data_IF_273020379980
#
_entry.id   IF_273020379980
#
_cell.length_a   1.000
_cell.length_b   1.000
_cell.length_c   1.000
_cell.angle_alpha   90.00
_cell.angle_beta   90.00
_cell.angle_gamma   90.00
#
_symmetry.space_group_name_H-M   'P 1'
#
loop_
_entity.id
_entity.type
_entity.pdbx_description
1 polymer ?
#
# COMPACT_ATOMS: atom_id res chain seq x y z
N UNK A 1 -1.82 -5.31 -8.16
CA UNK A 1 -2.44 -4.93 -9.15
C UNK A 1 -3.47 -3.63 -8.64
N UNK A 2 -3.18 -2.06 -9.21
CA UNK A 2 -3.62 -0.93 -8.08
C UNK A 2 -4.56 -0.37 -9.11
N UNK A 3 -3.98 0.64 -10.14
CA UNK A 3 -4.40 1.60 -10.82
C UNK A 3 -5.07 0.43 -12.35
N UNK A 4 -5.46 -0.44 -11.92
CA UNK A 4 -6.27 -1.14 -13.62
C UNK A 4 -7.58 -0.22 -14.02
N UNK A 5 -8.07 0.45 -13.27
CA UNK A 5 -9.38 0.99 -13.75
C UNK A 5 -8.89 1.96 -14.83
N UNK A 6 -7.70 2.31 -15.34
CA UNK A 6 -7.37 3.57 -15.98
C UNK A 6 -6.95 2.91 -17.03
N UNK A 7 -6.80 2.10 -17.54
CA UNK A 7 -6.81 0.95 -18.40
C UNK A 7 -7.77 0.69 -19.51
N UNK A 8 -9.31 0.50 -18.77
CA UNK A 8 -10.41 0.44 -19.03
C UNK A 8 -11.30 1.86 -19.47
N UNK A 9 -11.79 1.67 -20.63
CA UNK A 9 -12.86 2.75 -21.18
C UNK A 9 -14.33 2.48 -21.72
N UNK A 10 -15.26 3.18 -21.98
CA UNK A 10 -16.72 2.95 -21.94
C UNK A 10 -17.75 3.44 -21.83
N UNK A 11 -18.79 3.04 -22.13
CA UNK A 11 -19.90 3.45 -21.46
C UNK A 11 -20.85 2.39 -20.35
N UNK A 12 -20.57 2.30 -19.12
CA UNK A 12 -20.40 1.15 -17.83
C UNK A 12 -21.99 1.27 -18.10
N UNK A 13 -22.83 2.48 -18.15
CA UNK A 13 -24.27 1.96 -17.35
C UNK A 13 -24.71 0.86 -18.90
N UNK A 14 -24.17 0.60 -19.80
CA UNK A 14 -24.40 -0.20 -20.94
C UNK A 14 -24.12 -2.13 -20.43
N UNK A 15 -23.31 -1.45 -19.33
CA UNK A 15 -22.96 -2.91 -18.65
C UNK A 15 -23.77 -3.58 -17.55
N UNK A 16 -23.68 -5.29 -17.31
CA UNK A 16 -24.50 -5.46 -16.18
C UNK A 16 -23.75 -5.12 -14.65
N UNK A 17 -22.44 -4.43 -15.23
CA UNK A 17 -21.46 -3.99 -13.84
C UNK A 17 -21.54 -2.96 -13.54
N UNK A 18 -22.43 -2.09 -13.75
CA UNK A 18 -22.33 -0.09 -13.67
C UNK A 18 -21.91 -0.26 -12.16
N UNK A 19 -22.87 -0.53 -11.21
CA UNK A 19 -22.95 -0.43 -10.06
C UNK A 19 -21.07 -0.64 -9.81
N UNK A 20 -19.70 -1.73 -9.91
CA UNK A 20 -19.23 -2.27 -9.27
C UNK A 20 -18.59 -1.27 -10.61
N UNK A 21 -18.06 -1.10 -11.39
CA UNK A 21 -17.10 -0.52 -12.24
C UNK A 21 -17.44 1.20 -11.62
N UNK A 22 -18.57 1.49 -11.68
CA UNK A 22 -18.61 2.97 -10.66
C UNK A 22 -17.65 2.96 -9.41
N UNK A 23 -18.30 2.66 -8.80
CA UNK A 23 -17.21 2.23 -7.34
C UNK A 23 -15.82 1.87 -7.39
N UNK A 24 -15.15 1.27 -8.55
CA UNK A 24 -14.05 1.30 -8.76
C UNK A 24 -13.33 2.66 -9.42
N UNK A 25 -13.95 3.68 -10.08
CA UNK A 25 -13.76 4.13 -10.81
C UNK A 25 -13.31 4.73 -12.44
N UNK A 26 -14.08 3.01 -13.06
CA UNK A 26 -13.80 3.09 -14.50
C UNK A 26 -14.89 4.18 -15.30
N UNK A 27 -14.23 5.10 -16.03
CA UNK A 27 -15.05 6.21 -16.65
C UNK A 27 -14.96 5.76 -17.76
N UNK A 28 -16.08 6.40 -18.92
CA UNK A 28 -16.11 6.42 -20.43
C UNK A 28 -14.81 6.67 -21.28
N UNK A 29 -13.78 7.67 -20.79
CA UNK A 29 -12.59 8.04 -21.31
C UNK A 29 -11.54 6.74 -19.81
N UNK A 30 -10.51 6.38 -20.93
CA UNK A 30 -9.29 5.73 -20.37
C UNK A 30 -8.40 6.74 -20.31
N UNK A 31 -7.38 6.02 -19.47
CA UNK A 31 -6.53 7.15 -19.30
C UNK A 31 -5.59 6.65 -20.63
N UNK A 32 -5.01 5.49 -21.01
CA UNK A 32 -4.61 4.54 -22.14
C UNK A 32 -5.52 4.59 -23.60
N UNK A 33 -4.22 4.80 -24.57
CA UNK A 33 -5.06 4.46 -26.03
C UNK A 33 -5.69 3.27 -26.19
N UNK A 34 -5.50 2.02 -25.31
CA UNK A 34 -5.75 1.02 -25.40
C UNK A 34 -7.53 0.39 -25.90
N UNK A 35 -8.30 0.59 -24.96
CA UNK A 35 -9.51 0.76 -25.69
C UNK A 35 -9.99 1.65 -27.10
N UNK A 36 -8.90 1.78 -27.72
CA UNK A 36 -9.35 2.33 -29.06
C UNK A 36 -8.86 0.96 -30.02
N UNK A 37 -7.95 0.23 -29.65
CA UNK A 37 -7.20 -1.09 -30.71
C UNK A 37 -7.94 -2.31 -29.89
N UNK A 38 -8.02 -2.71 -28.70
CA UNK A 38 -7.75 -3.50 -28.37
C UNK A 38 -9.72 -3.92 -27.71
N UNK A 39 -10.43 -4.89 -28.13
CA UNK A 39 -11.41 -5.06 -27.71
C UNK A 39 -11.78 -5.09 -26.14
N UNK A 40 -10.59 -5.81 -25.53
CA UNK A 40 -10.79 -6.68 -24.13
C UNK A 40 -10.93 -4.94 -22.85
N UNK A 41 -10.46 -4.25 -23.41
CA UNK A 41 -9.77 -3.16 -22.63
C UNK A 41 -11.45 -1.62 -22.80
N UNK A 42 -12.07 -2.62 -23.31
CA UNK A 42 -13.71 -1.83 -24.16
C UNK A 42 -15.21 -2.51 -23.00
N UNK A 43 -15.68 -1.70 -21.90
CA UNK A 43 -15.92 -2.64 -21.23
C UNK A 43 -17.84 -2.85 -22.17
N UNK A 44 -18.12 -2.06 -23.22
CA UNK A 44 -19.57 -2.32 -24.00
C UNK A 44 -18.98 -3.52 -24.51
N UNK A 45 -17.85 -3.91 -24.62
CA UNK A 45 -17.31 -5.02 -25.78
C UNK A 45 -17.16 -6.14 -24.81
N UNK A 46 -16.36 -6.14 -23.78
CA UNK A 46 -15.90 -7.70 -22.54
C UNK A 46 -16.61 -6.84 -21.19
N UNK A 47 -17.69 -7.00 -21.24
CA UNK A 47 -18.20 -6.45 -19.98
C UNK A 47 -17.58 -7.02 -18.80
N UNK A 48 -16.88 -7.94 -18.78
CA UNK A 48 -16.36 -8.77 -17.40
C UNK A 48 -14.77 -8.61 -17.15
N UNK A 49 -14.62 -8.10 -18.45
CA UNK A 49 -13.20 -8.01 -18.38
C UNK A 49 -12.27 -7.60 -16.99
N UNK A 50 -12.79 -6.24 -16.66
CA UNK A 50 -12.49 -5.81 -15.95
C UNK A 50 -12.08 -6.19 -14.14
N UNK A 51 -13.51 -7.22 -14.64
CA UNK A 51 -13.07 -8.17 -13.08
C UNK A 51 -12.10 -8.88 -13.02
N UNK A 52 -11.56 -9.05 -13.82
CA UNK A 52 -10.29 -10.25 -13.78
C UNK A 52 -8.87 -8.83 -13.48
N UNK A 53 -8.97 -8.06 -13.30
CA UNK A 53 -8.13 -7.39 -12.30
C UNK A 53 -7.90 -6.47 -11.17
N UNK A 54 -7.26 -5.78 -10.33
CA UNK A 54 -6.85 -5.65 -9.52
C UNK A 54 -6.80 -6.66 -8.25
N UNK A 55 -6.30 -7.52 -8.65
CA UNK A 55 -5.73 -8.56 -7.50
C UNK A 55 -4.57 -8.38 -7.12
N UNK A 56 -3.96 -9.58 -6.23
CA UNK A 56 -3.03 -9.67 -5.60
C UNK A 56 -2.39 -10.76 -6.86
N UNK A 57 -1.17 -11.08 -7.17
CA UNK A 57 -0.41 -12.04 -8.34
C UNK A 57 0.29 -12.69 -7.41
N UNK A 58 0.42 -13.84 -6.82
CA UNK A 58 1.99 -14.60 -7.25
C UNK A 58 2.64 -14.81 -8.24
N UNK A 59 3.78 -14.84 -8.22
CA UNK A 59 4.78 -15.20 -9.02
C UNK A 59 5.77 -16.08 -7.79
N UNK A 60 5.97 -17.28 -8.78
CA UNK A 60 7.70 -18.02 -8.23
C UNK A 60 8.79 -17.60 -8.81
N UNK A 61 9.54 -17.01 -8.55
CA UNK A 61 10.91 -16.48 -9.42
C UNK A 61 11.92 -17.48 -9.02
N UNK A 62 11.47 -18.84 -8.67
CA UNK A 62 12.60 -19.44 -8.42
C UNK A 62 12.13 -20.89 -10.24
N UNK A 63 10.85 -20.69 -10.21
CA UNK A 63 10.73 -21.61 -11.37
C UNK A 63 9.67 -20.72 -12.40
N UNK A 64 11.15 -20.31 -13.39
CA UNK A 64 10.40 -19.55 -14.87
C UNK A 64 9.22 -20.12 -15.63
N UNK A 65 8.87 -21.28 -15.34
CA UNK A 65 7.81 -21.87 -16.06
C UNK A 65 6.42 -22.00 -15.11
N UNK A 66 6.64 -21.70 -13.94
CA UNK A 66 5.65 -21.18 -12.97
C UNK A 66 4.60 -20.30 -13.53
N UNK A 67 2.92 -20.27 -13.53
CA UNK A 67 2.36 -19.84 -13.89
C UNK A 67 1.92 -19.03 -12.39
N UNK A 68 1.75 -17.49 -12.83
CA UNK A 68 1.28 -16.65 -11.94
C UNK A 68 -0.18 -16.94 -11.73
N UNK A 69 -0.14 -16.61 -10.01
CA UNK A 69 -2.01 -17.04 -10.06
C UNK A 69 -2.00 -15.78 -9.45
N UNK A 70 -3.51 -15.70 -9.53
CA UNK A 70 -4.51 -14.18 -9.12
C UNK A 70 -5.21 -14.66 -7.86
N UNK A 71 -4.68 -14.08 -6.39
CA UNK A 71 -5.31 -14.75 -5.39
C UNK A 71 -6.31 -14.20 -5.00
N UNK A 72 -7.44 -14.63 -5.40
CA UNK A 72 -8.78 -14.13 -5.34
C UNK A 72 -9.10 -13.66 -3.74
N UNK A 73 -8.88 -15.01 -3.20
CA UNK A 73 -8.80 -14.70 -1.02
C UNK A 73 -8.67 -13.33 -0.78
N UNK A 74 -7.59 -12.67 -1.10
CA UNK A 74 -7.36 -11.59 -1.16
C UNK A 74 -8.19 -10.55 -1.19
N UNK A 75 -9.57 -10.05 -2.13
CA UNK A 75 -10.25 -9.26 -2.55
C UNK A 75 -9.68 -8.99 -3.67
N UNK A 76 -10.54 -7.69 -4.11
CA UNK A 76 -10.85 -7.38 -5.26
C UNK A 76 -10.57 -5.94 -5.06
N UNK A 77 -9.64 -5.06 -5.88
CA UNK A 77 -9.51 -3.44 -4.98
C UNK A 77 -7.97 -2.78 -5.79
N UNK A 78 -7.54 -1.63 -5.11
CA UNK A 78 -6.66 -1.28 -6.29
C UNK A 78 -5.40 -1.61 -5.03
N UNK A 79 -5.04 -2.55 -4.96
CA UNK A 79 -3.76 -2.89 -3.96
C UNK A 79 -2.36 -2.12 -4.93
N UNK A 80 -2.05 -1.54 -3.30
CA UNK A 80 -0.36 -1.08 -3.68
C UNK A 80 0.22 -2.04 -3.30
N UNK A 81 0.20 -2.59 -2.12
CA UNK A 81 1.08 -4.19 -1.76
C UNK A 81 -0.13 -5.30 -0.81
N UNK A 82 0.78 -6.27 -0.27
CA UNK A 82 0.79 -7.29 0.35
C UNK A 82 1.21 -7.88 1.40
N UNK A 83 1.76 -7.28 1.99
CA UNK A 83 3.01 -7.92 2.95
C UNK A 83 2.52 -8.43 3.87
N UNK A 84 3.35 -9.67 4.31
CA UNK A 84 3.02 -10.87 4.57
C UNK A 84 3.46 -11.22 5.80
N UNK A 85 2.89 -11.44 7.36
CA UNK A 85 4.00 -11.92 8.30
C UNK A 85 3.38 -13.09 8.84
N UNK A 86 4.23 -14.12 9.63
CA UNK A 86 3.85 -15.69 10.09
C UNK A 86 3.78 -15.38 11.84
N UNK A 87 3.07 -15.90 12.00
CA UNK A 87 2.97 -15.91 13.59
C UNK A 87 3.93 -16.59 14.11
N UNK A 88 4.34 -16.52 15.70
CA UNK A 88 4.84 -17.45 16.03
C UNK A 88 4.46 -19.17 15.87
N UNK A 89 2.94 -19.45 16.19
CA UNK A 89 2.41 -20.24 15.78
C UNK A 89 1.92 -21.10 14.40
N UNK A 90 2.58 -20.29 13.25
CA UNK A 90 2.69 -20.41 11.83
C UNK A 90 1.54 -19.82 11.09
N UNK A 91 0.89 -19.19 11.79
CA UNK A 91 -0.62 -19.09 11.03
C UNK A 91 -0.26 -17.56 9.96
N UNK A 92 -0.45 -17.49 8.74
CA UNK A 92 -0.57 -16.37 7.99
C UNK A 92 -1.35 -15.78 7.42
N UNK A 93 -0.46 -14.39 8.20
CA UNK A 93 -1.38 -13.32 7.39
C UNK A 93 -1.30 -12.31 6.49
N UNK A 94 -2.11 -11.53 6.20
CA UNK A 94 -1.16 -10.35 4.91
C UNK A 94 -1.66 -9.27 5.17
N UNK A 95 -1.44 -8.08 4.87
CA UNK A 95 -1.85 -6.86 5.20
C UNK A 95 -1.83 -5.90 3.51
N UNK A 96 -2.79 -5.18 3.58
CA UNK A 96 -3.16 -4.24 2.14
C UNK A 96 -3.67 -3.58 2.37
N UNK A 97 -3.15 -2.06 1.70
CA UNK A 97 -4.10 -1.32 1.07
C UNK A 97 -4.67 -1.12 0.20
N UNK A 98 -5.58 -0.39 0.07
CA UNK A 98 -6.65 0.18 -1.22
C UNK A 98 -6.17 1.76 -1.57
N UNK A 99 -5.73 1.80 -2.56
CA UNK A 99 -5.17 3.38 -2.91
C UNK A 99 -5.94 3.65 -3.23
N UNK A 100 -7.04 4.25 -2.63
CA UNK A 100 -7.66 5.81 -3.24
C UNK A 100 -8.38 6.53 -1.95
N UNK A 101 -8.52 7.86 -2.06
CA UNK A 101 -9.43 8.59 -1.24
C UNK A 101 -10.50 8.30 -0.87
N UNK A 102 -10.66 7.66 0.38
CA UNK A 102 -12.05 7.00 1.16
C UNK A 102 -11.99 5.88 0.89
N UNK A 103 -11.42 4.84 0.46
CA UNK A 103 -11.23 3.62 0.06
C UNK A 103 -10.57 2.99 1.56
N UNK A 104 -9.67 1.94 1.85
CA UNK A 104 -9.61 1.01 3.19
C UNK A 104 -8.49 0.42 3.77
N UNK A 105 -8.37 0.14 4.64
CA UNK A 105 -7.46 -1.13 4.93
C UNK A 105 -7.55 -2.46 4.77
N UNK A 106 -7.24 -3.21 4.67
CA UNK A 106 -7.82 -4.71 4.92
C UNK A 106 -6.46 -5.65 5.20
N UNK A 107 -6.66 -7.13 5.86
CA UNK A 107 -5.79 -7.80 6.61
C UNK A 107 -7.05 -8.97 6.07
N UNK A 108 -5.88 -10.24 5.45
CA UNK A 108 -6.31 -11.46 4.94
C UNK A 108 -5.85 -12.35 6.04
N UNK A 109 -6.41 -13.57 6.56
CA UNK A 109 -5.61 -14.46 7.61
C UNK A 109 -6.09 -15.77 6.78
N UNK A 110 -4.85 -16.64 6.45
CA UNK A 110 -5.30 -18.19 5.72
C UNK A 110 -5.38 -18.67 6.77
N UNK A 111 -6.28 -20.25 5.69
CA UNK A 111 -6.67 -20.80 6.56
C UNK A 111 -5.85 -22.21 7.13
N UNK A 112 -4.73 -22.11 6.58
CA UNK A 112 -3.54 -23.10 7.09
C UNK A 112 -2.42 -22.46 7.17
N UNK A 113 -1.52 -23.06 8.16
CA UNK A 113 -0.70 -22.64 8.30
C UNK A 113 0.92 -22.95 7.50
N UNK A 114 1.66 -22.13 7.69
CA UNK A 114 3.04 -22.26 7.43
C UNK A 114 3.98 -23.10 7.47
N UNK A 115 4.42 -23.70 6.67
CA UNK A 115 5.18 -25.64 7.05
C UNK A 115 6.62 -24.66 6.54
N UNK A 116 7.73 -24.43 7.41
CA UNK A 116 9.01 -24.11 7.13
C UNK A 116 9.66 -25.05 6.64
N UNK A 117 9.75 -26.50 6.64
CA UNK A 117 9.88 -27.51 6.30
C UNK A 117 9.42 -28.40 5.21
N UNK A 118 8.40 -27.59 4.33
CA UNK A 118 8.02 -28.10 2.72
C UNK A 118 7.08 -26.46 1.95
N UNK A 119 8.43 -26.36 1.49
CA UNK A 119 7.67 -25.47 0.56
C UNK A 119 6.71 -25.61 -0.36
N UNK A 120 6.66 -26.91 -0.88
CA UNK A 120 5.14 -27.29 -1.76
C UNK A 120 4.05 -27.26 -1.38
N UNK A 121 4.11 -27.51 0.58
CA UNK A 121 2.76 -27.42 1.00
C UNK A 121 2.41 -25.94 1.14
N UNK A 122 3.34 -24.95 1.02
CA UNK A 122 2.65 -23.18 1.04
C UNK A 122 2.44 -23.13 -0.05
N UNK A 123 2.76 -23.65 -1.34
CA UNK A 123 1.99 -22.56 -2.85
C UNK A 123 0.86 -22.96 -2.43
N UNK A 124 0.05 -22.61 -1.86
CA UNK A 124 -1.48 -22.16 -2.03
C UNK A 124 -2.00 -21.83 -0.72
N UNK A 125 -1.08 -21.40 0.66
CA UNK A 125 -1.45 -20.70 1.41
C UNK A 125 -2.73 -19.62 1.41
N UNK A 126 -2.75 -18.98 0.25
CA UNK A 126 -3.10 -17.39 0.02
C UNK A 126 -4.83 -17.86 -0.84
N UNK A 127 -4.96 -19.06 -0.75
CA UNK A 127 -5.74 -19.33 -2.05
C UNK A 127 -7.20 -19.30 -0.82
N UNK A 128 -7.32 -19.96 0.52
CA UNK A 128 -7.83 -19.90 1.05
C UNK A 128 -8.00 -19.29 2.63
N UNK A 129 -9.18 -18.68 3.48
CA UNK A 129 -8.74 -18.10 4.47
C UNK A 129 -9.63 -16.56 4.45
N UNK A 130 -9.72 -15.99 5.40
CA UNK A 130 -10.84 -14.54 5.66
C UNK A 130 -10.21 -13.36 5.08
N UNK A 131 -11.21 -12.68 4.33
CA UNK A 131 -10.21 -11.44 3.97
C UNK A 131 -10.81 -10.38 5.63
N UNK A 132 -10.43 -9.22 6.19
CA UNK A 132 -11.10 -8.91 6.89
C UNK A 132 -11.18 -6.87 6.40
N UNK A 133 -11.90 -6.18 6.52
CA UNK A 133 -11.36 -4.73 6.38
C UNK A 133 -11.47 -3.93 7.97
N UNK A 134 -10.84 -2.68 7.73
CA UNK A 134 -10.67 -2.21 9.25
C UNK A 134 -12.15 -0.79 9.76
N UNK A 135 -12.09 -1.31 10.82
CA UNK A 135 -12.61 0.31 11.48
C UNK A 135 -11.93 0.42 12.54
N UNK A 136 -12.01 1.96 12.11
CA UNK A 136 -11.21 2.36 13.51
C UNK A 136 -11.88 3.13 14.40
N UNK A 137 -11.96 3.19 16.05
CA UNK A 137 -12.66 3.60 16.75
C UNK A 137 -11.69 5.12 17.10
N UNK A 138 -12.13 5.79 18.01
CA UNK A 138 -12.25 7.96 18.49
C UNK A 138 -11.15 7.02 19.67
N UNK A 139 -11.71 5.94 20.38
CA UNK A 139 -10.66 5.31 21.98
C UNK A 139 -9.14 4.64 21.48
N UNK A 140 -8.85 4.71 19.99
CA UNK A 140 -7.52 4.10 19.80
C UNK A 140 -7.68 2.61 19.65
N UNK A 141 -8.73 1.66 19.29
CA UNK A 141 -9.10 0.61 18.96
C UNK A 141 -9.30 0.81 17.75
N UNK A 142 -8.99 -0.35 17.24
CA UNK A 142 -9.29 -1.38 15.65
C UNK A 142 -9.51 -2.35 15.81
N UNK A 143 -11.18 -2.75 14.91
CA UNK A 143 -11.80 -3.79 14.56
C UNK A 143 -11.19 -4.11 13.24
N UNK A 144 -11.28 -5.57 13.04
CA UNK A 144 -10.84 -6.58 12.13
C UNK A 144 -12.56 -7.06 11.37
N UNK A 145 -13.10 -6.09 10.48
CA UNK A 145 -14.60 -6.75 9.86
C UNK A 145 -14.82 -7.92 9.23
N UNK A 146 -14.83 -8.87 9.16
CA UNK A 146 -14.71 -10.00 7.86
C UNK A 146 -15.68 -9.78 6.66
N UNK A 147 -15.57 -10.16 6.08
CA UNK A 147 -15.69 -10.02 4.74
C UNK A 147 -16.33 -11.36 4.53
N UNK A 148 -17.59 -12.12 4.68
CA UNK A 148 -18.05 -13.09 4.72
C UNK A 148 -19.44 -13.41 4.01
N UNK A 149 -19.58 -13.57 3.06
CA UNK A 149 -21.16 -14.09 2.55
C UNK A 149 -22.07 -14.49 3.28
N UNK A 150 -23.16 -13.93 3.84
CA UNK A 150 -24.44 -14.86 5.02
C UNK A 150 -23.96 -14.16 6.03
N UNK A 151 -22.83 -13.46 6.55
CA UNK A 151 -22.83 -12.36 7.79
C UNK A 151 -23.30 -11.08 7.15
N UNK A 152 -23.85 -10.38 8.67
CA UNK A 152 -24.24 -9.40 8.99
C UNK A 152 -24.72 -8.53 7.27
N UNK A 153 -24.62 -7.18 7.09
CA UNK A 153 -24.62 -7.09 5.85
C UNK A 153 -25.18 -7.76 3.97
N UNK A 154 -23.57 -8.86 4.06
CA UNK A 154 -23.15 -9.51 2.64
C UNK A 154 -24.15 -10.07 2.63
N UNK A 155 -24.87 -10.23 2.22
CA UNK A 155 -26.33 -11.48 2.26
C UNK A 155 -26.91 -10.88 0.55
N UNK A 156 -27.93 -12.10 -0.18
CA UNK A 156 -28.95 -11.66 -1.30
C UNK A 156 -29.80 -10.34 -1.22
N UNK A 157 -29.70 -9.97 0.11
CA UNK A 157 -30.65 -8.80 0.37
C UNK A 157 -30.06 -7.70 -0.37
N UNK A 158 -28.58 -7.70 -0.15
CA UNK A 158 -28.18 -6.75 -0.74
C UNK A 158 -27.38 -6.98 -1.93
N UNK A 159 -27.77 -7.70 -3.04
CA UNK A 159 -27.04 -8.20 -4.13
C UNK A 159 -25.56 -8.82 -3.59
N UNK A 160 -25.86 -9.31 -3.12
CA UNK A 160 -24.60 -10.90 -2.92
C UNK A 160 -25.38 -11.90 -2.96
N UNK A 161 -24.34 -12.82 -3.96
CA UNK A 161 -24.98 -14.27 -4.09
C UNK A 161 -24.22 -15.57 -3.75
N UNK A 162 -22.90 -15.13 -3.60
CA UNK A 162 -21.64 -15.74 -3.27
C UNK A 162 -20.56 -15.00 -2.37
N UNK A 163 -19.55 -15.84 -2.18
CA UNK A 163 -18.43 -15.53 -1.43
C UNK A 163 -17.66 -14.98 -2.37
N UNK A 164 -18.06 -15.00 -3.63
CA UNK A 164 -16.92 -14.51 -5.02
C UNK A 164 -17.65 -13.23 -5.42
N UNK A 165 -18.85 -12.73 -5.39
CA UNK A 165 -19.52 -11.40 -5.23
C UNK A 165 -19.12 -10.58 -3.70
N UNK A 166 -18.80 -11.46 -3.15
CA UNK A 166 -17.82 -10.40 -1.60
C UNK A 166 -16.91 -9.58 -2.55
N UNK A 167 -16.00 -10.73 -2.56
CA UNK A 167 -14.32 -10.60 -3.04
C UNK A 167 -14.09 -10.14 -4.35
N UNK A 168 -15.02 -10.14 -5.06
CA UNK A 168 -15.11 -9.06 -6.58
C UNK A 168 -15.66 -7.57 -5.87
N UNK A 169 -16.65 -7.48 -5.29
CA UNK A 169 -17.02 -6.34 -5.14
C UNK A 169 -16.75 -5.98 -3.58
N UNK A 170 -14.93 -6.32 -3.26
CA UNK A 170 -15.17 -5.98 -1.88
C UNK A 170 -15.29 -4.18 -1.48
N UNK A 171 -15.11 -3.09 -1.79
CA UNK A 171 -15.13 -2.36 -1.53
C UNK A 171 -16.38 -1.72 -1.25
N UNK A 172 -17.81 -2.56 -1.87
CA UNK A 172 -18.97 -2.21 -1.96
C UNK A 172 -19.26 -3.02 -0.49
N UNK A 173 -18.95 -4.25 -0.23
CA UNK A 173 -19.00 -5.20 0.92
C UNK A 173 -18.28 -4.08 2.26
N UNK A 174 -17.12 -3.76 2.07
CA UNK A 174 -16.54 -2.72 3.33
C UNK A 174 -17.23 -1.62 3.47
N UNK A 175 -17.62 -0.98 2.38
CA UNK A 175 -19.33 0.25 2.47
C UNK A 175 -20.25 -0.19 3.70
N UNK A 176 -20.96 -1.35 3.28
CA UNK A 176 -21.57 -1.96 4.36
C UNK A 176 -21.60 -2.59 5.89
N UNK A 177 -20.38 -2.71 5.75
CA UNK A 177 -19.64 -3.02 6.96
C UNK A 177 -19.52 -1.48 7.74
N UNK A 178 -19.86 -0.52 7.25
CA UNK A 178 -19.13 0.51 8.00
C UNK A 178 -17.75 0.66 8.22
N UNK A 179 -16.95 0.00 6.87
CA UNK A 179 -15.53 0.34 7.71
C UNK A 179 -14.86 1.66 7.32
N UNK A 180 -14.25 2.00 8.00
CA UNK A 180 -13.01 3.50 7.97
C UNK A 180 -12.92 4.07 6.64
N UNK A 181 -13.36 4.95 5.83
CA UNK A 181 -12.71 5.77 4.72
C UNK A 181 -11.36 6.24 5.21
N UNK A 182 -10.32 5.88 4.56
CA UNK A 182 -9.36 6.04 4.49
C UNK A 182 -8.57 7.25 3.84
N UNK A 183 -7.04 8.01 4.37
CA UNK A 183 -6.36 9.04 3.45
C UNK A 183 -5.56 8.54 2.90
N UNK A 184 -5.92 7.30 1.60
CA UNK A 184 -5.08 6.79 0.27
C UNK A 184 -4.44 5.90 0.79
N UNK A 185 -4.52 4.68 1.44
CA UNK A 185 -4.01 3.75 2.16
C UNK A 185 -3.17 2.99 0.99
N UNK A 186 -1.53 3.30 1.08
CA UNK A 186 -0.51 3.00 0.18
C UNK A 186 0.03 1.89 1.03
N UNK A 187 1.67 1.78 0.92
CA UNK A 187 1.94 0.47 1.61
C UNK A 187 1.20 0.15 3.00
N UNK A 188 1.72 -1.28 3.38
CA UNK A 188 1.36 -1.52 4.89
C UNK A 188 2.12 -2.73 5.03
N UNK A 189 3.32 -2.55 6.29
CA UNK A 189 4.56 -3.27 6.55
C UNK A 189 4.19 -3.90 7.86
N UNK A 190 4.30 -4.80 8.20
CA UNK A 190 4.15 -5.40 9.51
C UNK A 190 5.64 -5.82 9.84
N UNK A 191 6.14 -4.95 11.03
CA UNK A 191 7.68 -5.10 11.75
C UNK A 191 7.85 -6.56 12.71
N UNK A 192 8.54 -7.42 12.07
CA UNK A 192 8.85 -8.41 12.78
C UNK A 192 9.49 -8.64 13.85
N UNK A 193 10.33 -6.89 14.00
CA UNK A 193 11.17 -6.96 15.15
C UNK A 193 10.28 -6.55 16.53
N UNK A 194 9.83 -5.51 16.27
CA UNK A 194 8.51 -5.00 17.42
C UNK A 194 7.35 -5.74 16.70
N UNK A 195 6.93 -6.29 16.24
CA UNK A 195 5.03 -6.55 16.14
C UNK A 195 4.34 -5.93 15.69
N UNK A 196 4.60 -4.56 15.40
CA UNK A 196 3.46 -3.85 14.98
C UNK A 196 3.52 -3.87 13.50
N UNK A 197 2.41 -3.14 13.40
CA UNK A 197 1.90 -2.64 11.66
C UNK A 197 2.00 -1.98 11.32
N UNK A 198 2.72 -0.80 10.19
CA UNK A 198 2.54 0.56 9.98
C UNK A 198 1.82 0.63 8.27
N UNK A 199 0.78 1.79 8.09
CA UNK A 199 0.40 2.16 7.30
C UNK A 199 0.99 3.77 6.78
N UNK A 200 1.41 3.68 5.57
CA UNK A 200 1.11 4.81 4.65
C UNK A 200 -0.26 5.15 4.32
N UNK A 201 -0.52 6.85 5.15
CA UNK A 201 -1.85 7.21 4.29
C UNK A 201 -1.22 8.56 3.85
N UNK A 202 -0.65 8.37 2.11
CA UNK A 202 -0.26 9.56 1.57
C UNK A 202 -0.61 10.78 1.17
N UNK A 203 -2.68 11.09 0.86
CA UNK A 203 -2.26 12.10 1.38
C UNK A 203 -4.24 12.28 0.97
N UNK A 204 -5.54 13.07 0.99
CA UNK A 204 -6.38 13.61 0.69
C UNK A 204 -6.89 14.62 0.76
N UNK A 205 -6.82 15.75 -0.54
CA UNK A 205 -7.54 16.53 -0.45
C UNK A 205 -8.66 16.88 -1.37
N UNK A 206 -9.59 15.73 -1.24
CA UNK A 206 -11.06 15.87 -0.72
C UNK A 206 -11.91 15.61 0.58
N UNK A 207 -10.74 15.72 1.43
CA UNK A 207 -11.47 15.44 3.47
C UNK A 207 -12.01 16.74 3.26
N UNK A 208 -13.39 16.88 3.44
CA UNK A 208 -13.90 17.77 4.20
C UNK A 208 -13.55 18.17 5.98
N UNK A 209 -14.24 17.11 6.42
CA UNK A 209 -14.08 17.51 7.89
C UNK A 209 -13.03 16.05 8.62
N UNK A 210 -12.09 16.37 9.06
CA UNK A 210 -11.07 15.12 10.01
C UNK A 210 -11.97 14.06 10.61
N UNK A 211 -11.24 12.81 10.76
CA UNK A 211 -11.73 12.20 12.01
C UNK A 211 -10.68 11.47 12.79
N UNK A 212 -10.20 11.07 14.12
CA UNK A 212 -9.79 10.57 14.48
C UNK A 212 -7.97 9.61 13.38
N UNK A 213 -8.53 8.87 12.97
CA UNK A 213 -7.84 8.13 12.36
C UNK A 213 -6.94 8.96 11.12
N UNK A 214 -8.27 10.25 10.54
CA UNK A 214 -7.68 10.92 9.67
C UNK A 214 -7.81 12.26 10.03
N UNK A 215 -6.99 13.24 10.64
CA UNK A 215 -7.61 14.33 11.59
C UNK A 215 -7.61 15.67 10.47
N UNK A 216 -7.18 15.48 9.66
CA UNK A 216 -6.88 16.64 9.27
C UNK A 216 -8.03 16.88 7.23
N UNK A 217 -8.75 17.90 7.66
CA UNK A 217 -9.24 18.49 6.45
C UNK A 217 -8.78 18.45 4.80
N UNK A 218 -8.46 18.40 4.14
CA UNK A 218 -8.03 18.99 2.37
C UNK A 218 -6.40 18.49 2.77
N UNK A 219 -5.80 17.71 3.39
CA UNK A 219 -4.82 16.85 4.06
C UNK A 219 -3.99 16.43 2.75
N UNK A 220 -2.72 17.89 2.66
CA UNK A 220 -2.13 17.25 1.49
C UNK A 220 -0.49 16.82 1.69
N UNK A 221 -0.29 16.31 2.86
CA UNK A 221 0.80 16.13 3.44
C UNK A 221 1.15 14.44 3.73
N UNK A 222 0.18 13.67 4.33
CA UNK A 222 -0.26 12.41 4.77
C UNK A 222 0.07 12.35 5.98
N UNK A 223 -0.10 10.84 6.09
CA UNK A 223 0.84 10.46 7.67
C UNK A 223 0.61 9.15 7.91
N UNK A 224 1.47 8.74 8.73
CA UNK A 224 1.75 7.42 9.39
C UNK A 224 0.95 6.65 10.53
N UNK A 225 0.05 6.08 10.35
CA UNK A 225 -0.52 4.82 11.43
C UNK A 225 0.39 3.85 11.96
N UNK A 226 0.59 3.47 13.41
CA UNK A 226 0.92 2.57 14.07
C UNK A 226 -0.56 1.48 14.46
N UNK A 227 -0.13 -0.05 14.35
CA UNK A 227 -1.14 -0.28 14.48
C UNK A 227 -0.61 -1.84 15.47
N UNK A 228 -0.92 -1.59 16.73
CA UNK A 228 -0.71 -2.92 17.60
C UNK A 228 -1.49 -4.05 18.31
N UNK A 229 -0.98 -5.17 17.13
CA UNK A 229 -1.89 -6.36 17.57
C UNK A 229 -1.48 -7.15 19.27
N UNK A 230 -2.58 -7.55 19.83
CA UNK A 230 -2.31 -8.19 20.86
C UNK A 230 -1.36 -8.92 20.74
N UNK A 231 -1.40 -9.89 22.29
CA UNK A 231 -0.24 -11.03 22.11
C UNK A 231 0.98 -10.71 22.64
N UNK A 232 1.67 -9.57 22.36
CA UNK A 232 2.89 -8.88 23.25
C UNK A 232 3.48 -8.07 22.00
N UNK A 233 5.13 -8.48 22.13
CA UNK A 233 5.97 -7.33 21.25
C UNK A 233 6.82 -8.76 20.34
N UNK A 234 7.28 -8.34 19.00
CA UNK A 234 7.75 -9.30 18.15
C UNK A 234 6.90 -10.54 17.96
N UNK A 235 8.22 -11.45 17.57
CA UNK A 235 7.16 -13.00 17.18
C UNK A 235 6.12 -12.97 18.31
N UNK A 236 5.49 -12.75 19.58
CA UNK A 236 4.77 -12.47 20.48
C UNK A 236 3.68 -12.11 20.23
N UNK A 237 3.66 -10.75 19.49
CA UNK A 237 1.95 -10.45 18.71
C UNK A 237 0.98 -11.31 17.76
N UNK A 238 -0.12 -11.08 18.46
CA UNK A 238 -1.18 -11.90 17.59
C UNK A 238 -1.77 -11.13 15.58
N UNK A 239 -1.10 -11.40 15.04
CA UNK A 239 -1.56 -10.66 13.88
C UNK A 239 -3.25 -10.82 13.55
N UNK A 240 -3.45 -12.49 14.03
CA UNK A 240 -4.90 -12.78 13.76
C UNK A 240 -5.81 -12.35 13.86
N UNK A 241 -5.49 -11.71 15.69
CA UNK A 241 -6.89 -11.26 16.45
C UNK A 241 -7.99 -10.29 15.79
N UNK A 242 -8.68 -10.33 16.13
CA UNK A 242 -9.86 -9.61 15.39
C UNK A 242 -9.71 -8.06 16.01
N UNK A 243 -9.01 -7.62 16.93
CA UNK A 243 -8.97 -6.45 17.34
C UNK A 243 -7.54 -5.67 17.90
N UNK A 244 -7.14 -4.94 17.22
CA UNK A 244 -5.80 -4.18 17.64
C UNK A 244 -6.21 -2.76 18.08
N UNK A 245 -4.97 -2.12 18.69
CA UNK A 245 -5.14 -0.93 19.06
C UNK A 245 -4.28 0.18 18.10
N UNK A 246 -4.15 1.30 17.64
CA UNK A 246 -4.20 1.95 16.88
C UNK A 246 -3.49 3.44 17.24
N UNK A 247 -2.23 4.16 16.68
CA UNK A 247 -1.28 5.70 16.79
C UNK A 247 -1.62 6.25 15.90
N UNK A 248 -1.47 8.00 15.92
CA UNK A 248 -0.63 8.37 14.59
C UNK A 248 0.34 8.20 14.79
N UNK A 249 1.56 7.60 14.50
CA UNK A 249 3.05 7.61 14.73
C UNK A 249 3.96 8.54 14.03
N UNK A 250 3.42 9.52 13.16
CA UNK A 250 3.70 10.51 12.26
C UNK A 250 2.49 10.88 11.74
N UNK A 251 2.57 12.36 11.96
CA UNK A 251 1.65 13.50 10.60
C UNK A 251 2.92 14.56 10.12
N UNK A 252 2.43 14.11 8.22
CA UNK A 252 3.51 14.55 7.16
C UNK A 252 3.01 15.84 7.63
N UNK A 253 4.12 16.57 6.64
CA UNK A 253 4.29 18.24 6.45
C UNK A 253 5.50 18.88 7.52
N UNK A 254 5.20 20.44 7.03
CA UNK A 254 6.59 20.89 7.31
C UNK A 254 5.98 21.49 9.11
N UNK A 255 7.00 21.43 9.84
CA UNK A 255 7.10 21.91 10.85
C UNK A 255 7.32 23.29 11.58
N UNK A 256 7.70 23.84 10.66
CA UNK A 256 7.78 25.26 10.51
C UNK A 256 6.21 26.10 10.41
N UNK A 257 5.66 25.52 9.98
CA UNK A 257 3.84 25.88 9.46
C UNK A 257 3.24 25.05 10.16
N UNK A 258 2.81 26.08 10.97
CA UNK A 258 1.27 25.79 12.17
C UNK A 258 0.17 25.08 11.84
N UNK A 259 0.07 25.35 10.43
CA UNK A 259 -1.42 24.68 9.57
C UNK A 259 -1.02 23.00 9.09
N UNK A 260 0.24 23.33 9.39
CA UNK A 260 0.83 21.76 8.68
C UNK A 260 0.03 20.86 9.55
N UNK A 261 0.17 21.35 10.49
CA UNK A 261 -0.01 20.30 12.43
C UNK A 261 0.66 18.93 12.22
N UNK A 262 1.95 19.19 11.33
CA UNK A 262 3.09 18.30 11.51
C UNK A 262 3.38 17.49 13.18
N UNK A 263 2.91 16.47 13.24
CA UNK A 263 3.91 15.74 14.02
C UNK A 263 5.02 14.58 14.19
N UNK A 264 5.94 15.01 14.84
CA UNK A 264 7.52 14.15 14.99
C UNK A 264 8.09 14.28 16.44
N UNK A 265 9.28 13.21 16.02
CA UNK A 265 9.57 13.84 17.32
C UNK A 265 10.78 14.99 17.26
N UNK A 266 10.46 15.56 18.76
CA UNK A 266 11.64 16.73 18.84
C UNK A 266 12.77 17.31 18.21
N UNK A 267 13.46 15.95 18.36
CA UNK A 267 14.93 16.08 17.35
C UNK A 267 14.63 15.59 15.74
N UNK A 268 14.21 15.33 15.45
CA UNK A 268 13.61 15.33 13.72
C UNK A 268 14.15 16.05 13.02
N UNK A 269 15.42 15.97 12.24
CA UNK A 269 16.14 16.88 11.06
C UNK A 269 15.33 16.77 9.59
N UNK A 270 14.15 16.16 9.66
CA UNK A 270 13.72 16.04 8.16
C UNK A 270 12.63 15.87 8.34
N UNK A 271 11.49 16.10 7.54
CA UNK A 271 10.17 16.41 7.68
C UNK A 271 9.39 15.46 6.07
N UNK A 272 8.41 14.63 6.09
CA UNK A 272 7.84 14.00 4.93
C UNK A 272 6.67 14.79 4.53
N UNK A 273 6.16 14.18 3.71
CA UNK A 273 5.09 14.51 2.88
C UNK A 273 4.58 13.89 2.01
N UNK A 274 3.67 13.35 1.78
CA UNK A 274 2.89 11.89 1.07
C UNK A 274 3.93 10.75 1.20
N UNK A 275 3.95 10.04 1.92
CA UNK A 275 4.39 8.84 2.52
C UNK A 275 3.98 7.90 1.89
N UNK A 276 4.62 6.64 1.24
CA UNK A 276 4.00 5.91 0.53
C UNK A 276 4.02 4.84 0.62
N UNK A 277 5.62 4.62 0.03
CA UNK A 277 5.89 2.71 0.04
C UNK A 277 6.93 2.95 1.56
N UNK A 278 7.41 1.52 1.73
CA UNK A 278 8.42 1.07 2.97
C UNK A 278 9.14 0.08 3.15
N UNK A 279 9.80 -0.15 3.93
CA UNK A 279 10.42 -1.00 3.95
C UNK A 279 10.90 -1.18 5.56
N UNK A 280 11.32 -1.78 6.03
CA UNK A 280 11.44 -2.32 7.54
C UNK A 280 13.34 -3.29 7.56
N UNK A 281 14.09 -2.52 8.18
CA UNK A 281 15.39 -3.39 8.64
C UNK A 281 15.37 -4.10 9.25
N UNK A 282 17.02 -4.77 9.22
CA UNK A 282 16.99 -6.03 10.23
C UNK A 282 17.29 -5.13 11.90
N UNK A 283 16.94 -3.92 12.15
CA UNK A 283 17.19 -3.07 13.50
C UNK A 283 15.61 -3.15 13.90
N UNK A 284 14.91 -2.81 12.68
CA UNK A 284 13.58 -2.96 12.88
C UNK A 284 12.89 -1.27 12.54
N UNK A 285 14.18 -0.57 12.02
CA UNK A 285 13.34 0.70 11.73
C UNK A 285 12.70 0.73 10.38
N UNK A 286 12.37 1.85 10.77
CA UNK A 286 11.17 2.10 9.27
C UNK A 286 12.05 2.94 8.39
N UNK A 287 11.90 2.65 6.99
CA UNK A 287 12.02 3.72 6.10
C UNK A 287 11.09 3.79 4.95
N UNK A 288 10.86 5.12 4.81
CA UNK A 288 9.88 5.91 4.66
C UNK A 288 10.30 5.88 3.08
N UNK A 289 9.53 5.78 1.83
CA UNK A 289 9.30 6.57 0.43
C UNK A 289 8.07 7.62 0.35
N UNK A 290 8.28 8.45 -0.31
CA UNK A 290 7.59 9.34 -0.64
C UNK A 290 7.69 9.66 -2.08
N UNK A 291 5.83 9.66 -2.62
CA UNK A 291 5.39 10.45 -3.72
C UNK A 291 4.52 11.74 -3.99
N UNK A 292 5.35 12.58 -4.51
CA UNK A 292 4.61 13.96 -4.49
C UNK A 292 5.27 14.75 -3.19
N UNK A 293 6.58 14.65 -2.35
CA UNK A 293 6.73 15.59 -1.69
C UNK A 293 6.96 17.18 -2.50
N UNK A 294 7.17 16.96 -3.53
CA UNK A 294 8.14 18.34 -4.40
C UNK A 294 6.53 18.87 -4.52
N UNK A 295 5.14 18.77 -4.57
CA UNK A 295 4.17 19.60 -4.23
C UNK A 295 4.20 20.71 -2.79
N UNK A 296 5.61 20.09 -1.66
CA UNK A 296 5.60 21.19 -0.84
C UNK A 296 7.19 21.08 -0.99
N UNK A 297 7.65 21.48 -1.98
CA UNK A 297 9.01 21.97 -2.15
C UNK A 297 9.96 21.56 -1.89
N UNK A 298 10.10 20.22 -1.09
CA UNK A 298 10.83 19.39 -1.19
C UNK A 298 11.04 17.95 -1.60
N UNK A 299 12.44 17.57 -2.02
CA UNK A 299 12.38 16.20 -3.08
C UNK A 299 11.62 15.38 -2.36
N UNK A 300 11.10 14.29 -3.60
CA UNK A 300 11.14 12.82 -3.63
C UNK A 300 12.46 11.51 -2.93
N UNK A 301 11.75 11.18 -1.97
CA UNK A 301 13.06 10.08 -1.01
C UNK A 301 13.13 9.25 -0.31
N UNK A 302 13.94 8.78 0.76
CA UNK A 302 14.03 7.92 1.86
C UNK A 302 14.64 8.40 2.72
N UNK A 303 13.79 8.30 4.06
CA UNK A 303 13.34 8.64 5.06
C UNK A 303 13.50 7.49 6.23
N UNK A 304 14.87 7.58 6.91
CA UNK A 304 14.88 6.73 7.91
C UNK A 304 14.28 7.23 9.08
N UNK A 305 13.48 6.07 9.90
CA UNK A 305 12.72 6.47 10.97
C UNK A 305 12.96 5.36 12.20
N UNK A 306 13.43 5.69 13.26
CA UNK A 306 12.96 5.06 14.16
C UNK A 306 11.66 5.06 15.15
N UNK A 307 11.30 3.90 15.48
CA UNK A 307 9.60 3.66 15.61
C UNK A 307 9.50 2.92 17.08
N UNK A 308 10.22 3.04 18.22
CA UNK A 308 10.39 2.91 19.84
C UNK A 308 11.17 3.33 20.31
N UNK A 309 10.91 3.14 21.71
CA UNK A 309 12.15 3.88 22.61
C UNK A 309 11.87 5.46 22.51
N UNK A 310 12.68 5.86 23.20
CA UNK A 310 13.27 7.69 23.17
C UNK A 310 12.88 7.87 21.83
N UNK A 311 13.59 7.34 20.73
CA UNK A 311 13.65 7.95 19.36
C UNK A 311 12.28 7.86 18.68
N UNK A 312 11.33 7.39 18.93
CA UNK A 312 9.82 7.28 18.62
C UNK A 312 9.85 8.18 17.68
N UNK A 313 9.50 8.10 16.17
CA UNK A 313 9.24 9.06 15.36
C UNK A 313 10.32 10.05 15.36
N UNK A 314 11.61 9.89 15.16
CA UNK A 314 12.83 10.22 14.63
C UNK A 314 13.28 10.07 13.53
N UNK A 315 12.98 10.57 12.81
CA UNK A 315 13.13 11.14 11.14
C UNK A 315 14.20 11.94 10.41
N UNK A 316 15.07 10.95 9.75
CA UNK A 316 15.90 11.75 8.95
C UNK A 316 16.34 11.25 7.37
N UNK A 317 16.20 12.59 6.55
CA UNK A 317 16.42 12.31 5.45
C UNK A 317 17.84 11.66 4.80
N UNK A 318 17.70 9.61 4.63
CA UNK A 318 18.60 10.05 3.47
C UNK A 318 19.23 9.23 2.35
N UNK A 319 18.04 9.87 0.91
CA UNK A 319 18.34 9.96 -0.03
C UNK A 319 17.46 10.89 -1.21
N UNK A 320 17.71 11.38 -1.53
CA UNK A 320 17.14 12.30 -2.59
C UNK A 320 17.00 11.93 -4.07
N UNK A 321 15.85 11.94 -4.48
CA UNK A 321 15.22 11.12 -5.62
C UNK A 321 15.77 12.28 -6.63
N UNK A 322 16.09 12.21 -8.30
CA UNK A 322 16.63 13.16 -9.39
C UNK A 322 15.10 13.91 -9.51
N UNK A 323 15.39 14.80 -10.44
CA UNK A 323 14.08 15.79 -10.63
C UNK A 323 13.02 15.14 -11.44
N UNK A 324 11.93 14.75 -10.54
CA UNK A 324 11.06 14.17 -11.20
C UNK A 324 10.35 12.94 -11.13
N UNK A 325 11.67 12.28 -10.51
CA UNK A 325 11.39 11.01 -9.74
C UNK A 325 10.45 10.97 -8.43
N UNK A 326 9.86 9.69 -8.17
CA UNK A 326 9.45 9.48 -6.86
C UNK A 326 10.18 8.05 -6.22
N UNK A 327 10.42 8.01 -4.99
CA UNK A 327 11.00 6.96 -4.67
C UNK A 327 9.70 5.94 -4.53
N UNK A 328 10.56 4.38 -5.11
CA UNK A 328 9.25 3.46 -4.51
C UNK A 328 10.38 2.15 -4.46
N UNK A 329 9.42 1.11 -4.07
CA UNK A 329 10.17 -0.08 -3.78
C UNK A 329 11.37 -0.36 -2.62
N UNK A 330 12.05 0.20 -2.20
CA UNK A 330 13.15 0.09 -1.04
C UNK A 330 12.94 -1.77 -0.71
N UNK A 331 14.36 -2.35 -0.33
CA UNK A 331 14.04 -3.65 -0.04
C UNK A 331 15.85 -3.21 0.18
N UNK A 332 15.83 -4.20 2.05
CA UNK A 332 17.12 -4.34 2.09
C UNK A 332 17.59 -6.00 1.80
N UNK A 333 19.01 -5.77 1.84
CA UNK A 333 19.69 -7.03 1.91
C UNK A 333 19.20 -7.84 3.38
N UNK A 334 19.23 -9.02 3.78
CA UNK A 334 19.53 -9.90 4.35
C UNK A 334 20.30 -9.31 5.85
N UNK A 335 21.54 -8.96 5.44
CA UNK A 335 22.58 -8.29 6.46
C UNK A 335 22.77 -6.59 6.51
N UNK A 336 21.98 -6.18 5.55
CA UNK A 336 21.71 -4.84 6.10
C UNK A 336 22.91 -3.73 5.41
N UNK A 337 23.37 -4.85 4.72
CA UNK A 337 24.50 -3.68 4.28
C UNK A 337 24.32 -3.44 3.05
N UNK A 338 22.99 -3.86 2.13
CA UNK A 338 22.87 -3.30 1.07
C UNK A 338 21.38 -2.67 0.92
N UNK A 339 21.19 -1.54 0.73
CA UNK A 339 19.56 -0.83 0.24
C UNK A 339 19.48 -0.98 -1.22
N UNK A 340 18.69 -1.95 -1.65
CA UNK A 340 18.19 -1.40 -3.27
C UNK A 340 16.86 -0.12 -3.01
N UNK A 341 17.28 0.59 -3.92
CA UNK A 341 16.10 2.07 -4.09
C UNK A 341 15.83 1.84 -5.47
N UNK A 342 14.47 1.67 -5.63
CA UNK A 342 13.45 1.78 -7.11
C UNK A 342 13.40 3.68 -7.51
N UNK A 343 14.38 4.25 -8.29
CA UNK A 343 14.18 5.64 -8.60
C UNK A 343 12.71 5.34 -9.62
N UNK A 344 11.98 5.80 -9.52
CA UNK A 344 10.81 5.11 -10.81
C UNK A 344 10.33 7.25 -11.43
N UNK A 345 9.65 6.69 -12.79
CA UNK A 345 9.85 7.52 -13.68
C UNK A 345 10.41 8.87 -13.52
N UNK A 346 11.91 9.26 -13.52
CA UNK A 346 12.75 10.43 -13.49
C UNK A 346 12.37 11.00 -14.34
N UNK A 347 12.53 12.50 -14.29
CA UNK A 347 11.87 13.31 -15.47
C UNK A 347 10.40 13.83 -15.59
N UNK A 348 9.48 12.91 -15.11
CA UNK A 348 8.25 13.33 -15.14
C UNK A 348 7.24 14.59 -14.90
N UNK A 349 6.41 15.12 -15.76
CA UNK A 349 6.37 16.31 -16.17
C UNK A 349 7.01 16.81 -17.21
N UNK A 350 7.98 16.54 -17.94
CA UNK A 350 8.80 16.94 -18.92
C UNK A 350 8.54 15.74 -20.06
N UNK A 351 9.05 15.99 -21.23
CA UNK A 351 9.07 15.87 -22.61
C UNK A 351 10.18 14.34 -23.07
N UNK A 352 9.74 13.66 -24.36
CA UNK A 352 10.96 12.85 -24.05
C UNK A 352 12.08 13.71 -25.23
N UNK A 353 11.74 14.77 -25.88
CA UNK A 353 12.52 15.64 -26.23
C UNK A 353 13.78 16.06 -25.45
N UNK A 354 12.55 16.82 -24.36
CA UNK A 354 13.44 17.96 -23.63
C UNK A 354 12.98 17.52 -22.16
N UNK A 355 14.00 16.16 -21.47
CA UNK A 355 13.35 16.23 -20.15
C UNK A 355 14.50 17.05 -19.29
N UNK A 356 13.87 16.83 -18.40
CA UNK A 356 13.81 18.02 -17.00
C UNK A 356 15.84 17.30 -16.54
N UNK A 357 15.64 16.12 -16.76
CA UNK A 357 17.11 15.44 -16.58
C UNK A 357 17.23 13.42 -17.61
N UNK A 358 18.91 13.89 -17.20
CA UNK A 358 19.29 12.33 -18.45
C UNK A 358 20.06 10.98 -17.07
N UNK A 359 19.38 11.40 -15.99
CA UNK A 359 19.24 10.31 -14.97
C UNK A 359 19.10 8.81 -15.63
N UNK A 360 20.11 8.33 -15.47
CA UNK A 360 21.04 7.66 -14.12
C UNK A 360 22.37 7.91 -15.35
N UNK A 361 21.82 8.17 -16.55
CA UNK A 361 23.41 8.13 -17.42
C UNK A 361 23.98 9.03 -17.98
N UNK A 362 22.97 9.90 -17.55
CA UNK A 362 23.58 11.46 -17.68
C UNK A 362 24.09 11.91 -19.30
N UNK A 363 23.61 11.22 -20.43
CA UNK A 363 24.08 11.44 -21.74
C UNK A 363 23.34 11.91 -22.35
N UNK A 364 23.21 13.48 -23.56
CA UNK A 364 22.33 13.70 -24.27
C UNK A 364 21.08 13.24 -25.28
N UNK A 365 21.95 12.01 -25.85
CA UNK A 365 21.48 10.90 -26.64
C UNK A 365 20.59 9.91 -25.76
N UNK A 366 20.72 9.93 -24.81
CA UNK A 366 20.27 8.68 -23.97
C UNK A 366 18.63 9.42 -23.02
N UNK A 367 17.79 8.82 -23.27
CA UNK A 367 16.35 8.93 -22.06
C UNK A 367 16.70 9.00 -21.25
N UNK A 368 15.75 9.69 -19.83
CA UNK A 368 16.05 9.52 -18.57
C UNK A 368 15.18 7.24 -18.14
N UNK A 369 15.75 7.29 -17.37
CA UNK A 369 14.82 5.82 -17.23
C UNK A 369 15.20 5.52 -16.01
N UNK A 370 13.90 4.81 -15.64
CA UNK A 370 13.65 4.72 -14.32
C UNK A 370 14.59 3.39 -13.58
N UNK A 371 15.32 3.38 -12.52
CA UNK A 371 16.56 2.87 -12.41
C UNK A 371 16.27 1.74 -10.88
N UNK A 372 16.93 0.22 -10.41
CA UNK A 372 17.01 0.35 -9.14
C UNK A 372 18.88 0.70 -8.67
N UNK A 373 19.01 1.29 -7.60
CA UNK A 373 20.11 1.11 -7.36
C UNK A 373 20.62 0.62 -6.21
N UNK A 374 21.70 0.48 -6.06
CA UNK A 374 22.45 -0.44 -4.78
C UNK A 374 22.95 0.24 -3.68
N UNK A 375 22.58 0.96 -2.98
CA UNK A 375 22.95 2.04 -1.63
C UNK A 375 24.02 1.12 -0.84
N UNK A 376 25.62 1.09 -0.78
CA UNK A 376 26.35 0.40 0.22
C UNK A 376 27.24 1.58 0.62
N UNK A 377 28.01 1.15 2.21
CA UNK A 377 28.85 2.15 2.65
C UNK A 377 30.03 1.86 2.18
N UNK A 378 30.98 2.77 1.82
CA UNK A 378 32.22 2.47 1.88
C UNK A 378 33.52 1.85 2.09
N UNK A 379 32.94 1.75 3.46
CA UNK A 379 33.90 0.61 4.50
C UNK A 379 32.73 -0.92 4.56
N UNK A 380 32.23 -1.33 4.06
CA UNK A 380 31.47 -2.36 4.00
C UNK A 380 30.41 -2.71 5.07
N UNK A 381 30.40 -1.65 6.07
CA UNK A 381 29.66 -1.98 6.96
C UNK A 381 28.20 -1.55 7.10
N UNK A 382 26.91 -1.49 7.94
CA UNK A 382 25.36 -1.75 7.98
C UNK A 382 25.27 -0.40 6.89
N UNK A 383 24.16 0.02 6.24
CA UNK A 383 23.43 0.90 6.49
C UNK A 383 22.87 1.52 7.20
N UNK A 384 23.01 2.80 7.87
CA UNK A 384 22.72 3.41 8.94
C UNK A 384 23.24 2.71 9.98
N UNK A 385 24.50 1.87 9.35
CA UNK A 385 24.91 1.44 11.37
C UNK A 385 25.28 1.87 12.45
#
# INVERSE_FOLDING_TARGET
>A
EENFNGYFGGDIAKTSEERNYKRLGISKDSWYSWVKYFDRFNVEKDPNEPNKFGWMVEIDPYDPTSMPKKRTALGRFKHEGATVIINKDNSVVAYSGDDQRFDYLYKFVAANKYNPNDRAANMDLLENGTLFVAKFHEDGSLDWMPLIFGEGPLTAENDFNSQADVLIEARRAADLLGATQMDRPEDVEPNPVNGKVYVMLTNNSKRKEGNAPNPRAANPHGHVLELTPPGGRGQDADHTASRFTWDIMIAGGNPAVADDKAVYHPAAESWVSCPDNMAIDHRGRLWISTDGAPKSDIPDGMHATDVDGPGRALTKFFFACPVGAEMCGPEFTPDGKTLFLAVQHPADGSSYDAPSTRWPDFQAAIPPRPSVVAVTKNDGGEIAG
#
